data_IF_438962579392
#
_entry.id   IF_438962579392
#
_cell.length_a   1.000
_cell.length_b   1.000
_cell.length_c   1.000
_cell.angle_alpha   90.00
_cell.angle_beta   90.00
_cell.angle_gamma   90.00
#
_symmetry.space_group_name_H-M   'P 1'
#
loop_
_entity.id
_entity.type
_entity.pdbx_description
1 polymer ?
#
# COMPACT_ATOMS: atom_id res chain seq x y z
N UNK A 1 -25.13 -30.24 -7.89
CA UNK A 1 -24.79 -30.53 -6.65
C UNK A 1 -23.81 -29.03 -6.30
N UNK A 2 -24.07 -28.48 -5.31
CA UNK A 2 -23.87 -27.27 -4.40
C UNK A 2 -23.16 -28.11 -3.22
N UNK A 3 -21.62 -28.12 -3.72
CA UNK A 3 -20.48 -28.50 -2.84
C UNK A 3 -19.77 -27.60 -1.34
N UNK A 4 -20.40 -26.42 -1.96
CA UNK A 4 -20.52 -25.72 0.10
C UNK A 4 -21.78 -25.14 -0.23
N UNK A 5 -22.17 -24.65 1.06
CA UNK A 5 -23.08 -24.04 1.59
C UNK A 5 -23.24 -22.34 0.79
N UNK A 6 -23.85 -21.47 0.86
CA UNK A 6 -23.64 -20.59 0.12
C UNK A 6 -22.91 -19.22 0.97
N UNK A 7 -22.46 -19.41 1.92
CA UNK A 7 -22.06 -18.46 2.81
C UNK A 7 -20.16 -18.60 2.65
N UNK A 8 -20.08 -20.00 2.75
CA UNK A 8 -18.84 -20.84 3.01
C UNK A 8 -18.18 -20.92 1.60
N UNK A 9 -19.41 -20.71 0.34
CA UNK A 9 -18.79 -20.55 -0.72
C UNK A 9 -18.39 -19.15 -0.92
N UNK A 10 -18.85 -18.26 -1.08
CA UNK A 10 -18.91 -16.53 -1.13
C UNK A 10 -17.62 -16.54 -0.59
N UNK A 11 -17.10 -16.77 0.93
CA UNK A 11 -16.07 -16.49 1.11
C UNK A 11 -15.01 -16.76 0.78
N UNK A 12 -14.53 -18.60 0.23
CA UNK A 12 -13.75 -19.24 -0.43
C UNK A 12 -13.68 -18.56 -1.13
N UNK A 13 -14.19 -17.83 -2.44
CA UNK A 13 -14.21 -17.49 -3.63
C UNK A 13 -13.66 -16.07 -3.13
N UNK A 14 -14.00 -15.42 -2.81
CA UNK A 14 -12.84 -14.00 -2.01
C UNK A 14 -11.23 -14.03 -1.84
N UNK A 15 -11.34 -15.60 -1.01
CA UNK A 15 -9.89 -15.66 -1.03
C UNK A 15 -9.28 -15.99 -2.12
N UNK A 16 -9.86 -16.60 -3.01
CA UNK A 16 -9.28 -16.84 -4.29
C UNK A 16 -9.03 -15.53 -5.58
N UNK A 17 -9.72 -14.56 -5.02
CA UNK A 17 -9.04 -13.58 -5.98
C UNK A 17 -8.02 -12.74 -5.24
N UNK A 18 -7.49 -13.33 -4.25
CA UNK A 18 -6.45 -12.75 -3.58
C UNK A 18 -5.03 -13.58 -4.92
N UNK A 19 -3.97 -12.71 -5.04
CA UNK A 19 -2.52 -13.09 -5.26
C UNK A 19 -2.15 -14.02 -5.23
N UNK A 20 -1.48 -15.29 -5.17
CA UNK A 20 -0.83 -16.27 -4.86
C UNK A 20 -1.87 -17.57 -3.96
N UNK A 21 -3.06 -16.96 -3.78
CA UNK A 21 -4.21 -17.72 -3.21
C UNK A 21 -5.00 -18.84 -4.27
N UNK A 22 -4.30 -20.07 -3.89
CA UNK A 22 -5.01 -21.02 -5.13
C UNK A 22 -6.06 -21.63 -4.00
N UNK A 23 -7.04 -22.10 -4.72
CA UNK A 23 -8.48 -23.15 -4.10
C UNK A 23 -8.15 -23.42 -2.65
N UNK A 24 -7.25 -24.22 -2.99
CA UNK A 24 -6.95 -25.31 -1.51
C UNK A 24 -6.73 -24.15 -0.41
N UNK A 25 -5.93 -23.68 -0.62
CA UNK A 25 -5.64 -22.24 0.44
C UNK A 25 -6.46 -21.43 0.95
N UNK A 26 -7.69 -21.04 -0.36
CA UNK A 26 -8.74 -20.17 0.19
C UNK A 26 -10.02 -21.07 1.14
N UNK A 27 -10.07 -22.53 0.76
CA UNK A 27 -10.62 -22.96 1.74
C UNK A 27 -9.72 -23.17 3.27
N UNK A 28 -8.74 -23.72 3.25
CA UNK A 28 -8.07 -23.71 4.54
C UNK A 28 -8.18 -22.02 5.37
N UNK A 29 -8.34 -20.81 4.76
CA UNK A 29 -8.51 -19.65 5.36
C UNK A 29 -10.19 -19.68 5.69
N UNK A 30 -10.72 -19.48 4.45
CA UNK A 30 -12.14 -19.78 5.09
C UNK A 30 -12.78 -20.69 6.12
N UNK A 31 -12.37 -21.77 6.31
CA UNK A 31 -12.68 -23.04 7.54
C UNK A 31 -11.84 -21.77 8.49
N UNK A 32 -10.73 -21.85 8.58
CA UNK A 32 -10.13 -20.67 9.91
C UNK A 32 -11.09 -19.99 10.43
N UNK A 33 -11.47 -19.03 9.61
CA UNK A 33 -12.61 -18.22 10.01
C UNK A 33 -13.64 -18.42 10.65
N UNK A 34 -14.48 -20.10 9.84
CA UNK A 34 -15.72 -20.38 10.70
C UNK A 34 -15.22 -20.90 11.82
N UNK A 35 -13.79 -21.15 12.45
CA UNK A 35 -13.52 -22.12 13.42
C UNK A 35 -13.12 -20.94 14.77
N UNK A 36 -12.99 -19.42 14.03
CA UNK A 36 -12.99 -18.51 15.20
C UNK A 36 -13.85 -17.93 16.34
N UNK A 37 -13.96 -17.09 17.15
CA UNK A 37 -14.58 -16.71 18.02
C UNK A 37 -15.36 -15.40 17.00
N UNK A 38 -16.44 -15.03 17.09
CA UNK A 38 -17.01 -13.90 16.37
C UNK A 38 -16.52 -12.99 16.14
N UNK A 39 -15.64 -12.37 17.90
CA UNK A 39 -15.20 -10.98 18.20
C UNK A 39 -13.66 -11.33 17.22
N UNK A 40 -13.18 -11.84 16.96
CA UNK A 40 -11.78 -12.16 15.81
C UNK A 40 -12.25 -12.07 14.64
N UNK A 41 -13.71 -12.67 13.88
CA UNK A 41 -13.99 -12.48 12.83
C UNK A 41 -13.98 -10.91 12.67
N UNK A 42 -14.76 -11.06 13.42
CA UNK A 42 -14.90 -9.17 12.91
C UNK A 42 -14.23 -8.11 13.04
N UNK A 43 -12.94 -8.38 13.80
CA UNK A 43 -11.92 -7.49 14.30
C UNK A 43 -11.13 -7.67 12.48
N UNK A 44 -11.51 -9.01 12.31
CA UNK A 44 -10.73 -8.86 10.72
C UNK A 44 -11.47 -8.16 9.89
N UNK A 45 -12.67 -8.65 9.97
CA UNK A 45 -13.39 -7.72 8.74
C UNK A 45 -13.13 -6.03 9.11
N UNK A 46 -13.49 -5.50 10.02
CA UNK A 46 -13.02 -4.28 10.49
C UNK A 46 -11.20 -3.83 9.61
N UNK A 47 -10.57 -4.90 10.40
CA UNK A 47 -9.32 -4.05 9.48
C UNK A 47 -9.09 -3.74 8.62
N UNK A 48 -10.08 -5.35 7.78
CA UNK A 48 -10.24 -5.17 6.21
C UNK A 48 -10.75 -3.30 5.21
N UNK A 49 -11.70 -3.32 6.24
CA UNK A 49 -12.80 -2.25 6.01
C UNK A 49 -11.98 -0.54 6.48
N UNK A 50 -11.43 -0.57 7.65
CA UNK A 50 -10.28 0.54 8.07
C UNK A 50 -9.07 0.75 7.09
N UNK A 51 -8.70 0.05 6.49
CA UNK A 51 -8.00 0.18 5.49
C UNK A 51 -7.75 0.15 4.19
N UNK A 52 -9.10 0.36 3.43
CA UNK A 52 -9.73 0.76 2.24
C UNK A 52 -10.48 2.15 2.61
N UNK A 53 -11.26 2.57 3.58
CA UNK A 53 -11.61 4.06 4.56
C UNK A 53 -10.34 4.87 4.57
N UNK A 54 -9.34 4.24 5.63
CA UNK A 54 -8.73 5.35 6.08
C UNK A 54 -6.98 5.59 5.00
N UNK A 55 -6.51 4.59 4.80
CA UNK A 55 -5.24 4.34 3.65
C UNK A 55 -5.37 4.88 2.29
N UNK A 56 -4.77 5.82 2.23
CA UNK A 56 -4.60 6.84 0.81
C UNK A 56 -3.47 6.95 0.29
N UNK A 57 -2.91 7.34 -0.47
CA UNK A 57 -1.82 8.23 -0.85
C UNK A 57 -1.41 9.35 -0.37
N UNK A 58 0.16 9.53 0.07
CA UNK A 58 0.38 10.97 0.45
C UNK A 58 0.57 11.97 -0.75
N UNK A 59 -0.48 13.64 -1.01
CA UNK A 59 -0.24 14.20 -1.70
C UNK A 59 1.32 14.78 -2.56
N UNK A 60 1.67 14.45 -1.38
CA UNK A 60 3.50 15.02 -2.01
C UNK A 60 4.68 14.05 -2.25
N UNK A 61 4.66 12.31 -1.51
CA UNK A 61 5.63 11.99 -1.52
C UNK A 61 4.73 10.48 -2.82
N UNK A 62 3.61 10.30 -2.39
CA UNK A 62 2.69 8.66 -2.90
C UNK A 62 2.62 7.58 -2.62
N UNK A 63 3.22 8.08 -1.35
CA UNK A 63 3.49 6.89 0.02
C UNK A 63 2.21 6.21 0.38
N UNK A 64 1.80 5.27 1.15
CA UNK A 64 0.79 5.76 2.01
C UNK A 64 0.69 6.13 3.01
N UNK A 65 -0.40 6.58 3.56
CA UNK A 65 -1.00 7.82 4.97
C UNK A 65 -1.81 7.33 4.97
N UNK A 66 -2.12 7.87 6.49
CA UNK A 66 -3.81 8.24 6.64
C UNK A 66 -4.14 9.71 6.42
N UNK A 67 -3.18 10.41 6.42
CA UNK A 67 -3.46 12.07 6.25
C UNK A 67 -3.27 12.06 4.79
N UNK A 68 -3.57 13.13 4.54
CA UNK A 68 -3.24 14.04 3.24
C UNK A 68 -1.78 13.76 2.57
N UNK A 69 -0.81 14.28 4.03
CA UNK A 69 0.42 14.30 4.13
C UNK A 69 1.18 13.56 5.10
N UNK A 70 1.93 12.45 4.42
CA UNK A 70 2.54 11.15 5.46
C UNK A 70 3.64 12.43 6.36
N UNK A 71 3.55 11.38 7.53
CA UNK A 71 4.69 11.85 8.88
C UNK A 71 5.90 12.20 8.21
N UNK A 72 6.43 10.88 7.46
CA UNK A 72 8.34 11.29 6.41
C UNK A 72 7.94 12.95 5.77
N UNK A 73 7.45 13.42 5.15
CA UNK A 73 6.83 14.36 4.40
C UNK A 73 6.62 15.54 5.38
N UNK A 74 6.37 15.44 6.44
CA UNK A 74 5.78 16.37 7.28
C UNK A 74 6.98 16.81 8.33
N UNK A 75 7.94 15.64 8.59
CA UNK A 75 8.82 15.78 9.71
C UNK A 75 10.45 15.78 9.61
N UNK A 76 10.90 15.67 8.01
CA UNK A 76 12.28 15.56 7.41
C UNK A 76 12.60 16.51 6.36
N UNK A 77 13.75 16.68 6.44
CA UNK A 77 14.36 17.42 5.21
C UNK A 77 14.00 17.20 3.74
N UNK A 78 13.79 18.26 2.65
CA UNK A 78 13.83 17.54 1.35
C UNK A 78 15.73 17.33 1.02
N UNK A 79 16.81 17.64 1.72
CA UNK A 79 18.14 17.66 1.40
C UNK A 79 18.57 16.44 0.48
N UNK A 80 17.64 15.39 0.45
CA UNK A 80 17.63 13.99 0.02
C UNK A 80 16.63 13.74 -0.18
N UNK A 81 16.27 13.08 -1.55
CA UNK A 81 14.65 12.47 -1.44
C UNK A 81 15.70 10.90 -2.27
N UNK A 82 14.60 9.86 -1.79
CA UNK A 82 15.20 8.20 -2.42
C UNK A 82 14.06 8.00 -3.24
N UNK A 83 14.00 7.91 -4.82
CA UNK A 83 13.20 7.30 -5.76
C UNK A 83 12.66 6.05 -5.54
N UNK A 84 11.52 5.81 -5.15
CA UNK A 84 11.23 4.08 -5.47
C UNK A 84 10.32 4.09 -6.16
N UNK A 85 10.20 2.27 -5.89
CA UNK A 85 9.21 2.07 -7.03
C UNK A 85 7.80 1.65 -6.87
N UNK A 86 7.66 1.68 -5.44
CA UNK A 86 6.14 1.16 -5.03
C UNK A 86 5.98 1.69 -3.24
N UNK A 87 5.40 1.51 -2.24
CA UNK A 87 5.73 1.82 -1.17
C UNK A 87 5.68 1.59 -0.22
N UNK A 88 5.85 -0.22 -0.80
CA UNK A 88 6.61 -0.94 0.13
C UNK A 88 7.89 -1.21 0.21
N UNK A 89 8.51 -0.39 -0.94
CA UNK A 89 9.60 -0.03 -1.11
C UNK A 89 10.71 0.96 0.41
N UNK A 90 9.75 1.93 0.09
CA UNK A 90 9.89 2.62 1.46
C UNK A 90 10.01 1.69 2.45
N UNK A 91 9.08 1.30 3.18
CA UNK A 91 9.15 0.38 4.57
C UNK A 91 10.31 -0.83 4.31
N UNK A 92 11.09 -0.85 3.22
CA UNK A 92 12.04 -2.19 3.45
C UNK A 92 13.24 -0.66 4.01
N UNK A 93 13.43 0.24 2.95
CA UNK A 93 14.44 1.50 3.48
C UNK A 93 14.61 1.91 4.83
N UNK A 94 13.30 2.20 5.51
CA UNK A 94 13.07 2.67 7.00
C UNK A 94 13.18 1.77 8.00
N UNK A 95 13.38 0.39 7.99
CA UNK A 95 13.20 -1.05 8.31
C UNK A 95 15.37 -0.35 8.75
N UNK A 96 15.91 -0.14 7.87
CA UNK A 96 17.10 0.14 7.89
C UNK A 96 17.77 1.04 9.30
N UNK A 97 16.77 1.74 9.24
CA UNK A 97 17.07 3.40 9.70
C UNK A 97 18.21 4.15 9.78
N UNK A 98 18.46 3.95 8.13
CA UNK A 98 20.33 4.50 7.67
C UNK A 98 19.51 5.63 6.64
N UNK A 99 18.32 6.27 6.21
CA UNK A 99 17.95 6.93 5.08
C UNK A 99 17.00 8.14 6.36
N UNK A 100 17.41 9.54 6.07
CA UNK A 100 17.12 10.50 6.93
C UNK A 100 16.19 11.54 6.14
N UNK A 101 16.48 11.33 4.49
CA UNK A 101 15.89 12.07 3.59
C UNK A 101 14.23 11.74 3.40
N UNK A 102 13.17 11.97 2.66
CA UNK A 102 12.33 11.88 2.01
C UNK A 102 12.06 11.12 0.87
N UNK A 103 10.69 10.58 0.25
CA UNK A 103 11.24 9.68 -0.98
C UNK A 103 9.88 9.85 -1.81
N UNK A 104 9.86 9.66 -3.08
CA UNK A 104 9.53 10.07 -4.13
C UNK A 104 8.72 8.60 -4.58
N UNK A 105 7.86 8.24 -4.79
CA UNK A 105 6.84 6.81 -5.15
C UNK A 105 6.59 7.25 -6.50
N UNK A 106 7.35 6.22 -7.39
CA UNK A 106 6.48 6.12 -8.61
C UNK A 106 5.42 5.69 -8.59
N UNK A 107 4.38 6.00 -8.91
CA UNK A 107 2.68 5.11 -9.55
C UNK A 107 2.99 5.14 -10.69
N UNK A 108 4.17 5.17 -11.71
CA UNK A 108 3.85 4.15 -12.55
C UNK A 108 4.12 3.22 -12.73
N UNK A 109 3.06 2.05 -13.42
CA UNK A 109 3.48 0.82 -14.02
C UNK A 109 4.38 1.03 -14.88
N UNK A 110 5.60 0.26 -14.94
CA UNK A 110 6.68 0.35 -15.32
C UNK A 110 6.61 -0.93 -17.09
N UNK A 111 5.59 0.19 -18.19
CA UNK A 111 5.21 -0.56 -19.26
C UNK A 111 5.54 0.58 -20.60
N UNK A 112 5.90 1.89 -19.49
CA UNK A 112 6.30 2.64 -20.69
C UNK A 112 7.89 2.83 -20.68
N UNK A 113 8.18 3.53 -22.04
CA UNK A 113 9.67 3.43 -22.47
C UNK A 113 10.04 4.87 -21.59
N UNK A 114 11.67 4.41 -21.10
CA UNK A 114 12.46 5.58 -20.35
C UNK A 114 12.42 6.56 -20.54
N UNK A 115 11.83 7.37 -21.83
CA UNK A 115 11.93 8.72 -22.01
C UNK A 115 10.82 9.40 -21.43
N UNK A 116 9.38 8.47 -21.22
CA UNK A 116 8.03 8.81 -20.33
C UNK A 116 8.38 9.29 -18.50
N UNK A 117 9.03 8.46 -18.10
CA UNK A 117 9.65 8.32 -16.96
C UNK A 117 10.60 9.01 -16.37
N UNK A 118 11.54 9.90 -17.64
CA UNK A 118 12.76 11.10 -17.06
C UNK A 118 11.53 12.46 -17.32
N UNK A 119 10.62 12.58 -17.80
CA UNK A 119 9.70 13.27 -17.81
C UNK A 119 8.64 13.41 -16.20
N UNK A 120 8.25 12.47 -15.83
CA UNK A 120 7.60 12.10 -14.70
C UNK A 120 7.99 12.48 -13.62
N UNK A 121 9.42 11.77 -13.13
CA UNK A 121 10.36 12.46 -12.17
C UNK A 121 11.26 13.63 -12.55
N UNK A 122 11.28 14.36 -13.35
CA UNK A 122 11.80 15.71 -13.60
C UNK A 122 10.38 16.32 -13.03
N UNK A 123 9.07 16.04 -13.41
CA UNK A 123 8.16 16.72 -13.05
C UNK A 123 7.77 16.89 -11.54
N UNK A 124 8.01 15.63 -11.33
CA UNK A 124 7.69 15.17 -9.78
C UNK A 124 8.53 16.06 -8.99
N UNK A 125 10.16 15.82 -9.18
CA UNK A 125 11.14 16.35 -8.36
C UNK A 125 10.90 18.10 -8.60
N UNK A 126 10.13 18.99 -9.66
CA UNK A 126 9.96 20.25 -9.72
C UNK A 126 8.67 20.11 -8.87
N UNK A 127 7.86 19.35 -8.49
CA UNK A 127 7.00 19.94 -7.88
C UNK A 127 6.97 19.77 -6.17
N UNK A 128 7.81 18.50 -5.53
CA UNK A 128 8.48 18.49 -4.59
C UNK A 128 9.59 19.65 -3.81
N UNK A 129 10.50 20.11 -5.24
CA UNK A 129 11.24 21.62 -4.88
C UNK A 129 10.24 22.86 -4.94
N UNK A 130 8.95 22.92 -5.55
CA UNK A 130 8.53 23.84 -5.48
C UNK A 130 7.88 23.98 -3.82
N UNK A 131 7.12 23.35 -3.52
CA UNK A 131 7.04 23.65 -1.95
C UNK A 131 8.00 24.00 -1.14
N UNK A 132 8.01 25.65 -0.99
CA UNK A 132 9.08 26.20 0.35
C UNK A 132 9.58 25.09 0.77
N UNK A 133 10.45 24.68 0.56
CA UNK A 133 12.08 24.74 1.77
C UNK A 133 12.11 25.92 2.43
N UNK A 134 11.35 26.47 3.19
CA UNK A 134 11.73 27.63 4.19
C UNK A 134 13.12 27.38 4.87
N UNK A 135 14.07 27.78 4.52
CA UNK A 135 15.60 27.98 5.42
C UNK A 135 14.77 28.35 6.72
#
# INVERSE_FOLDING_TARGET
MKVYIEPIGKLINEFSKLPGVGAKTAQRFAYKIINMPYSEAKDFADAILNVKNKVHYCSICGNYSEEDVCDVCKTRSCESICVVKEPKDVIAIEKLNEFNGVYHVLKARLRRPLQAWKREVSASVHQASGMSCSL
#
